data_IF_271468705321
#
_entry.id   IF_271468705321
#
_cell.length_a   1.000
_cell.length_b   1.000
_cell.length_c   1.000
_cell.angle_alpha   90.00
_cell.angle_beta   90.00
_cell.angle_gamma   90.00
#
_symmetry.space_group_name_H-M   'P 1'
#
loop_
_entity.id
_entity.type
_entity.pdbx_description
1 polymer ?
#
# COMPACT_ATOMS: atom_id res chain seq x y z
N UNK A 1 12.50 3.94 -22.16
CA UNK A 1 12.50 5.24 -23.14
C UNK A 1 11.51 5.91 -23.19
N UNK A 2 10.53 6.78 -22.02
CA UNK A 2 9.88 7.75 -21.72
C UNK A 2 10.23 8.94 -22.72
N UNK A 3 11.23 9.10 -22.28
CA UNK A 3 11.64 10.64 -22.86
C UNK A 3 11.97 10.90 -24.21
N UNK A 4 12.40 9.61 -25.01
CA UNK A 4 12.58 9.76 -26.34
C UNK A 4 11.03 10.08 -27.28
N UNK A 5 9.89 9.27 -26.43
CA UNK A 5 8.83 9.51 -27.25
C UNK A 5 7.95 10.45 -26.97
N UNK A 6 8.26 11.12 -26.37
CA UNK A 6 7.49 12.04 -25.38
C UNK A 6 8.14 14.01 -26.58
N UNK A 7 9.89 13.53 -26.73
CA UNK A 7 9.94 14.38 -27.75
C UNK A 7 9.70 14.41 -29.03
N UNK A 8 9.28 12.88 -29.42
CA UNK A 8 8.70 12.77 -30.57
C UNK A 8 7.53 12.89 -30.90
N UNK A 9 6.34 13.19 -30.10
CA UNK A 9 5.22 13.20 -29.97
C UNK A 9 4.70 13.95 -28.54
N UNK A 10 4.75 15.58 -28.73
CA UNK A 10 4.66 16.57 -27.81
C UNK A 10 2.98 16.74 -27.77
N UNK A 11 2.42 16.32 -28.50
CA UNK A 11 0.82 16.46 -28.39
C UNK A 11 0.18 14.97 -27.58
N UNK A 12 1.26 14.34 -26.34
CA UNK A 12 1.37 13.41 -25.83
C UNK A 12 0.97 14.33 -24.63
N UNK A 13 0.33 14.90 -23.61
CA UNK A 13 0.20 14.73 -21.95
C UNK A 13 0.37 13.92 -21.09
N UNK A 14 -0.40 12.96 -21.10
CA UNK A 14 -0.78 11.86 -20.39
C UNK A 14 -0.50 10.37 -20.68
N UNK A 15 -0.67 9.73 -20.12
CA UNK A 15 -0.56 8.25 -20.38
C UNK A 15 -1.56 7.53 -21.27
N UNK A 16 -2.69 7.96 -20.93
CA UNK A 16 -3.87 8.01 -22.04
C UNK A 16 -3.68 8.52 -23.12
N UNK A 17 -3.59 9.28 -23.64
CA UNK A 17 -2.81 9.84 -24.99
C UNK A 17 -1.94 9.35 -25.77
N UNK A 18 -0.88 8.61 -25.02
CA UNK A 18 0.24 7.70 -25.18
C UNK A 18 -0.70 6.49 -25.91
N UNK A 19 -1.74 5.55 -24.98
CA UNK A 19 -2.15 4.73 -25.33
C UNK A 19 -3.03 4.80 -26.61
N UNK A 20 -3.73 6.01 -26.78
CA UNK A 20 -4.56 6.48 -27.65
C UNK A 20 -3.46 6.36 -29.17
N UNK A 21 -2.61 7.05 -29.43
CA UNK A 21 -1.85 7.03 -29.92
C UNK A 21 -0.90 5.37 -30.24
N UNK A 22 -0.96 4.59 -29.74
CA UNK A 22 -0.65 3.33 -29.77
C UNK A 22 -1.10 2.44 -30.07
N UNK A 23 -2.56 1.83 -29.70
CA UNK A 23 -3.60 1.10 -29.98
C UNK A 23 -4.72 1.71 -30.12
N UNK A 24 -4.80 2.69 -30.70
CA UNK A 24 -5.91 3.85 -31.28
C UNK A 24 -6.88 4.26 -30.32
N UNK A 25 -8.51 4.63 -30.60
CA UNK A 25 -9.71 5.40 -29.45
C UNK A 25 -9.96 4.54 -28.74
N UNK A 26 -10.25 3.26 -28.81
CA UNK A 26 -10.95 2.68 -27.88
C UNK A 26 -9.89 2.17 -26.74
N UNK A 27 -8.84 2.15 -26.92
CA UNK A 27 -7.49 1.84 -25.97
C UNK A 27 -7.76 2.94 -25.01
N UNK A 28 -7.49 4.04 -25.82
CA UNK A 28 -7.75 5.80 -24.60
C UNK A 28 -8.66 5.63 -23.76
N UNK A 29 -10.18 5.70 -24.48
CA UNK A 29 -10.98 5.40 -23.07
C UNK A 29 -10.93 3.80 -22.09
N UNK A 30 -10.08 3.01 -22.29
CA UNK A 30 -10.28 1.71 -21.60
C UNK A 30 -9.42 2.22 -20.55
N UNK A 31 -7.94 2.91 -20.72
CA UNK A 31 -6.73 3.04 -20.41
C UNK A 31 -7.02 4.00 -19.25
N UNK A 32 -7.86 5.59 -20.08
CA UNK A 32 -8.05 6.46 -19.13
C UNK A 32 -9.29 6.54 -17.63
N UNK A 33 -10.04 5.31 -18.36
CA UNK A 33 -11.40 4.84 -17.19
C UNK A 33 -10.19 3.89 -16.17
N UNK A 34 -9.58 3.03 -16.36
CA UNK A 34 -8.77 2.06 -15.40
C UNK A 34 -7.85 2.39 -15.09
N UNK A 35 -7.32 3.44 -15.31
CA UNK A 35 -6.17 4.22 -14.71
C UNK A 35 -7.00 5.05 -13.68
N UNK A 36 -7.76 5.97 -14.25
CA UNK A 36 -8.72 6.72 -13.19
C UNK A 36 -9.09 5.77 -11.85
N UNK A 37 -9.55 4.74 -12.46
CA UNK A 37 -10.27 3.56 -11.09
C UNK A 37 -8.89 3.60 -10.18
N UNK A 38 -7.97 3.04 -10.76
CA UNK A 38 -6.54 2.84 -10.58
C UNK A 38 -5.99 3.89 -9.12
N UNK A 39 -5.94 4.83 -9.68
CA UNK A 39 -5.30 5.92 -9.11
C UNK A 39 -6.34 6.20 -7.49
N UNK A 40 -7.69 6.07 -7.89
CA UNK A 40 -8.88 6.53 -6.76
C UNK A 40 -8.65 5.11 -6.18
N UNK A 41 -8.36 3.97 -6.25
CA UNK A 41 -7.96 3.29 -5.08
C UNK A 41 -6.64 2.64 -4.63
N UNK A 42 -5.87 3.19 -5.01
CA UNK A 42 -5.20 3.88 -4.66
C UNK A 42 -4.62 5.30 -3.64
N UNK A 43 -5.58 5.78 -3.68
CA UNK A 43 -5.87 7.00 -2.87
C UNK A 43 -6.54 6.08 -1.53
N UNK A 44 -7.46 5.22 -2.01
CA UNK A 44 -8.53 4.77 -0.46
C UNK A 44 -7.75 3.77 0.32
N UNK A 45 -7.06 2.99 -0.33
CA UNK A 45 -6.06 2.54 0.25
C UNK A 45 -4.72 2.95 1.00
N UNK A 46 -4.31 4.16 0.57
CA UNK A 46 -3.70 4.71 1.92
C UNK A 46 -4.52 5.33 2.64
N UNK A 47 -5.65 6.00 2.77
CA UNK A 47 -6.51 5.94 3.75
C UNK A 47 -7.02 5.25 4.85
N UNK A 48 -7.20 3.86 4.23
CA UNK A 48 -7.35 2.71 5.29
C UNK A 48 -6.17 2.13 6.09
N UNK A 49 -4.78 2.37 5.40
CA UNK A 49 -3.83 2.06 6.30
C UNK A 49 -3.99 2.84 7.12
N UNK A 50 -3.77 4.25 7.09
CA UNK A 50 -4.11 5.46 8.11
C UNK A 50 -4.69 5.14 9.39
N UNK A 51 -5.56 4.66 8.59
CA UNK A 51 -6.81 4.34 9.92
C UNK A 51 -6.64 2.95 10.54
N UNK A 52 -6.05 1.62 9.97
CA UNK A 52 -5.41 0.66 10.78
C UNK A 52 -4.36 0.97 11.69
N UNK A 53 -3.44 1.81 11.46
CA UNK A 53 -2.40 2.17 12.35
C UNK A 53 -3.28 3.29 13.19
N UNK A 54 -3.60 4.10 13.03
CA UNK A 54 -4.56 4.96 14.15
C UNK A 54 -5.17 3.63 15.30
N UNK A 55 -5.82 2.82 14.50
CA UNK A 55 -6.43 1.46 15.63
C UNK A 55 -5.51 1.32 16.37
N UNK A 56 -4.56 0.81 15.96
CA UNK A 56 -3.70 0.12 16.84
C UNK A 56 -2.89 0.64 17.38
N UNK A 57 -2.76 2.09 17.42
CA UNK A 57 -2.27 2.67 18.54
C UNK A 57 -3.28 3.34 19.51
N UNK A 58 -4.54 3.40 19.01
CA UNK A 58 -5.77 3.84 20.34
C UNK A 58 -6.31 1.86 20.90
N UNK A 59 -5.84 1.29 21.27
CA UNK A 59 -6.10 -0.30 21.88
C UNK A 59 -7.37 0.24 21.24
N UNK A 60 -7.79 0.47 20.62
CA UNK A 60 -9.58 0.51 20.32
C UNK A 60 -10.88 1.10 21.03
N UNK A 61 -10.24 2.54 21.38
CA UNK A 61 -10.97 3.27 22.12
C UNK A 61 -12.56 3.32 21.28
N UNK A 62 -11.85 3.91 19.94
CA UNK A 62 -13.47 4.11 19.45
C UNK A 62 -13.70 3.63 18.10
N UNK A 63 -14.61 3.29 17.66
CA UNK A 63 -15.27 2.46 16.66
C UNK A 63 -14.38 3.61 14.91
N UNK A 64 -13.87 2.19 14.07
CA UNK A 64 -12.95 2.27 12.96
C UNK A 64 -13.51 3.33 12.24
N UNK A 65 -14.87 3.50 12.18
CA UNK A 65 -15.62 4.70 11.14
C UNK A 65 -15.03 6.06 11.53
N UNK A 66 -14.47 6.24 13.07
CA UNK A 66 -13.88 7.73 13.20
C UNK A 66 -12.35 7.62 13.12
N UNK A 67 -11.72 6.84 13.32
CA UNK A 67 -10.43 6.60 12.49
C UNK A 67 -10.24 6.67 11.13
N UNK A 68 -11.36 6.09 10.25
CA UNK A 68 -11.21 6.38 8.75
C UNK A 68 -11.61 7.55 8.28
N UNK A 69 -12.36 8.44 9.18
CA UNK A 69 -12.55 9.94 9.08
C UNK A 69 -11.61 10.74 9.11
N UNK A 70 -11.02 10.82 10.21
CA UNK A 70 -9.87 11.24 10.68
C UNK A 70 -8.74 11.60 9.71
N UNK A 71 -8.80 9.71 9.23
CA UNK A 71 -7.40 10.07 8.35
C UNK A 71 -8.21 10.22 7.05
N UNK A 72 -9.13 10.01 6.33
CA UNK A 72 -9.45 11.00 5.11
C UNK A 72 -9.66 12.33 5.15
N UNK A 73 -9.46 13.57 6.19
CA UNK A 73 -9.29 14.67 6.89
C UNK A 73 -7.74 14.84 6.72
N UNK A 74 -7.51 14.34 7.31
CA UNK A 74 -5.58 14.51 6.90
C UNK A 74 -4.74 14.55 5.62
N UNK A 75 -5.37 13.26 4.72
CA UNK A 75 -5.05 12.94 3.27
C UNK A 75 -6.03 14.30 2.61
N UNK A 76 -6.72 14.44 2.73
CA UNK A 76 -7.36 15.44 2.27
C UNK A 76 -6.70 17.12 2.10
N UNK A 77 -6.17 16.97 3.55
CA UNK A 77 -4.95 18.23 3.77
C UNK A 77 -3.82 18.25 2.97
N UNK A 78 -3.28 17.24 3.00
CA UNK A 78 -1.89 16.47 2.32
C UNK A 78 -2.14 16.93 0.82
N UNK A 79 -3.23 16.10 0.15
CA UNK A 79 -3.46 16.27 -1.01
C UNK A 79 -3.50 17.35 -1.90
N UNK A 80 -4.28 18.67 -0.99
CA UNK A 80 -4.19 20.10 -1.11
C UNK A 80 -3.20 20.92 -1.69
N UNK A 81 -2.01 20.44 -1.21
CA UNK A 81 -1.11 21.00 -1.04
C UNK A 81 -0.22 20.90 -2.81
N UNK A 82 -0.55 21.88 -3.48
CA UNK A 82 -0.41 21.92 -5.46
C UNK A 82 1.17 21.72 -5.57
N UNK A 83 2.00 21.92 -4.52
CA UNK A 83 3.69 21.99 -5.17
C UNK A 83 4.49 20.63 -5.25
N UNK A 84 4.67 20.06 -6.24
CA UNK A 84 4.92 19.24 -6.22
C UNK A 84 6.71 18.94 -6.18
N UNK A 85 7.37 20.08 -5.85
CA UNK A 85 8.73 20.20 -5.18
C UNK A 85 8.59 19.76 -3.90
N UNK A 86 7.51 20.27 -2.58
CA UNK A 86 7.39 19.60 -1.68
C UNK A 86 7.17 18.55 -1.01
N UNK A 87 6.41 18.17 -2.10
CA UNK A 87 5.59 16.61 -1.49
C UNK A 87 6.99 15.62 -1.84
N UNK A 88 8.12 15.15 -2.81
CA UNK A 88 9.29 14.80 -2.73
C UNK A 88 10.19 14.94 -1.82
N UNK A 89 10.47 15.65 -0.54
CA UNK A 89 10.86 15.98 0.69
C UNK A 89 9.77 14.71 1.54
N UNK A 90 8.94 15.20 1.49
CA UNK A 90 7.34 13.78 2.13
C UNK A 90 7.54 12.88 1.74
N UNK A 91 7.83 12.31 0.81
CA UNK A 91 8.19 11.39 0.03
C UNK A 91 9.45 10.27 0.82
N UNK A 92 10.71 11.34 0.86
CA UNK A 92 11.64 10.46 1.22
C UNK A 92 11.37 10.53 2.71
N UNK A 93 10.97 11.25 3.51
CA UNK A 93 10.78 11.01 4.64
C UNK A 93 10.03 9.39 5.32
N UNK A 94 8.77 9.49 4.45
CA UNK A 94 7.54 8.33 4.50
C UNK A 94 8.19 7.08 4.01
N UNK A 95 9.29 7.11 3.05
CA UNK A 95 10.33 5.95 2.88
C UNK A 95 11.46 5.57 3.70
N UNK A 96 11.94 6.20 4.18
CA UNK A 96 12.95 5.89 5.31
C UNK A 96 12.18 5.83 6.67
N UNK A 97 11.34 6.44 7.22
CA UNK A 97 10.33 5.16 8.21
C UNK A 97 9.70 4.22 8.01
N UNK A 98 9.55 3.70 6.70
CA UNK A 98 8.75 2.80 6.22
C UNK A 98 9.86 1.77 6.34
N UNK A 99 11.11 2.37 5.72
CA UNK A 99 12.20 1.24 5.81
C UNK A 99 12.90 0.85 7.25
N UNK A 100 12.91 2.03 7.88
CA UNK A 100 13.42 1.82 9.82
C UNK A 100 12.38 1.07 10.64
N UNK A 101 11.05 0.97 10.64
CA UNK A 101 9.78 0.39 10.75
C UNK A 101 10.03 -0.98 10.57
N UNK A 102 9.68 -1.36 9.24
CA UNK A 102 10.29 -3.13 9.04
C UNK A 102 11.12 -3.52 9.07
N UNK A 103 12.55 -2.60 8.87
CA UNK A 103 14.07 -3.18 9.49
C UNK A 103 13.59 -3.81 11.55
N UNK A 104 13.23 -2.73 12.30
CA UNK A 104 12.75 -2.77 13.56
C UNK A 104 11.88 -3.97 13.94
N UNK A 105 10.77 -4.17 13.18
CA UNK A 105 10.22 -5.50 13.19
C UNK A 105 10.51 -7.09 12.97
N UNK A 106 11.55 -6.63 11.59
CA UNK A 106 12.19 -7.87 11.39
C UNK A 106 13.27 -8.25 12.42
N UNK A 107 14.03 -7.59 12.83
CA UNK A 107 14.83 -8.02 13.62
C UNK A 107 14.51 -7.92 15.16
N UNK A 108 13.49 -7.41 15.37
CA UNK A 108 12.54 -7.66 16.61
C UNK A 108 11.78 -9.24 16.64
N UNK A 109 11.09 -9.50 15.99
CA UNK A 109 10.61 -11.07 15.26
C UNK A 109 11.80 -12.16 15.14
N UNK A 110 12.93 -11.67 14.58
CA UNK A 110 14.10 -12.45 14.64
C UNK A 110 15.12 -12.85 16.05
N UNK A 111 15.26 -11.54 16.86
CA UNK A 111 15.57 -11.80 17.98
C UNK A 111 14.94 -13.00 19.18
N UNK A 112 13.01 -12.59 19.06
CA UNK A 112 12.36 -13.32 19.60
C UNK A 112 12.09 -14.55 19.80
N UNK A 113 12.57 -15.18 20.95
CA UNK A 113 12.81 -16.57 21.00
C UNK A 113 11.46 -17.24 21.37
N UNK A 114 10.19 -16.48 22.01
CA UNK A 114 8.93 -16.83 22.14
C UNK A 114 7.70 -15.80 21.83
N UNK A 115 7.10 -15.85 21.00
CA UNK A 115 6.05 -15.01 20.90
C UNK A 115 5.22 -14.88 22.08
N UNK A 116 4.98 -13.56 22.29
CA UNK A 116 4.38 -13.05 23.44
C UNK A 116 2.79 -13.55 24.19
N UNK A 117 2.59 -14.47 22.48
CA UNK A 117 0.90 -14.90 22.85
C UNK A 117 1.16 -16.47 23.40
N UNK A 118 2.20 -16.74 23.45
CA UNK A 118 2.68 -18.11 23.85
C UNK A 118 2.40 -18.82 25.36
N UNK A 119 1.86 -19.55 25.91
CA UNK A 119 2.00 -20.19 26.74
C UNK A 119 3.25 -20.14 27.26
N UNK A 120 3.06 -20.09 29.29
CA UNK A 120 4.60 -19.88 30.08
C UNK A 120 5.35 -21.39 29.34
N UNK A 121 5.50 -22.31 29.05
CA UNK A 121 6.13 -23.65 28.49
C UNK A 121 6.96 -23.22 27.35
N UNK A 122 8.01 -24.14 27.18
CA UNK A 122 9.09 -24.00 26.30
C UNK A 122 8.45 -24.04 25.31
N UNK A 123 8.46 -23.16 24.43
CA UNK A 123 8.52 -22.31 22.59
C UNK A 123 9.31 -23.55 22.11
N UNK A 124 8.10 -24.10 20.96
CA UNK A 124 8.57 -25.09 19.86
C UNK A 124 8.11 -24.31 18.69
N UNK A 125 8.39 -24.17 17.91
CA UNK A 125 8.50 -23.63 16.38
C UNK A 125 7.57 -24.41 15.77
N UNK A 126 5.82 -24.55 15.79
CA UNK A 126 5.11 -25.63 14.87
C UNK A 126 5.22 -25.22 13.23
N UNK A 127 6.48 -25.17 12.97
CA UNK A 127 6.46 -24.64 11.40
C UNK A 127 6.40 -25.84 10.45
N UNK A 128 5.87 -26.38 9.90
CA UNK A 128 5.60 -27.37 8.58
C UNK A 128 5.76 -27.39 7.63
N UNK A 129 6.65 -27.31 6.28
CA UNK A 129 7.62 -27.16 5.45
C UNK A 129 6.14 -27.77 4.28
N UNK A 130 5.70 -28.49 4.63
CA UNK A 130 4.54 -29.27 4.31
C UNK A 130 3.46 -29.46 5.34
N UNK A 131 2.10 -29.26 4.75
CA UNK A 131 1.19 -29.07 5.91
C UNK A 131 -0.22 -29.39 4.73
N UNK A 132 -1.19 -29.96 5.02
CA UNK A 132 -2.49 -30.06 4.13
C UNK A 132 -3.06 -29.47 4.96
N UNK A 133 -3.33 -27.86 5.13
CA UNK A 133 -4.19 -27.23 5.20
C UNK A 133 -5.75 -27.05 4.86
N UNK A 134 -6.63 -26.33 5.88
CA UNK A 134 -8.41 -26.38 5.07
C UNK A 134 -8.26 -25.12 4.17
N UNK A 135 -8.89 -25.40 2.96
CA UNK A 135 -8.85 -24.42 1.58
C UNK A 135 -9.19 -23.18 2.29
N UNK A 136 -9.75 -22.91 3.13
CA UNK A 136 -9.45 -21.27 3.71
C UNK A 136 -8.17 -20.84 4.28
N UNK A 137 -7.50 -21.99 5.17
CA UNK A 137 -6.21 -21.58 5.71
C UNK A 137 -5.12 -21.28 4.56
N UNK A 138 -5.26 -22.20 3.60
CA UNK A 138 -4.47 -22.48 2.26
C UNK A 138 -4.71 -20.94 1.44
N UNK A 139 -5.99 -20.59 1.22
CA UNK A 139 -5.92 -19.31 -0.13
C UNK A 139 -5.70 -18.21 0.64
N UNK A 140 -5.94 -18.14 1.98
CA UNK A 140 -5.27 -16.99 2.83
C UNK A 140 -3.94 -17.02 2.77
N UNK A 141 -3.24 -17.86 3.19
CA UNK A 141 -1.75 -17.93 2.86
C UNK A 141 -1.26 -17.38 1.40
N UNK A 142 -1.84 -17.67 0.65
CA UNK A 142 -1.75 -17.43 -1.11
C UNK A 142 -1.78 -16.00 -0.90
N UNK A 143 -3.06 -15.51 -0.71
CA UNK A 143 -3.52 -14.03 -1.51
C UNK A 143 -2.36 -13.27 -0.39
N UNK A 144 -2.32 -13.38 0.67
CA UNK A 144 -1.13 -12.43 1.99
C UNK A 144 0.64 -13.18 1.06
N UNK A 145 0.57 -14.06 0.81
CA UNK A 145 1.92 -13.74 0.08
C UNK A 145 2.05 -13.11 -1.26
N UNK A 146 0.53 -13.06 -2.25
CA UNK A 146 0.60 -12.13 -3.51
C UNK A 146 0.60 -10.74 -3.45
N UNK A 147 -0.11 -10.41 -2.03
CA UNK A 147 -0.43 -8.31 -1.70
C UNK A 147 0.07 -8.13 -0.88
N UNK A 148 1.51 -9.05 0.10
CA UNK A 148 2.00 -8.53 0.92
C UNK A 148 3.09 -7.96 0.19
#
# INVERSE_FOLDING_TARGET
MVGVFELNHREVYGIDDATGLSFGPIAREIFGVGFSLFLIFCGASGILYLSIALNAVSSHEACTAVFVEVSAIVVLGLASIRNLVRISFLAWSGLACMLTSILIVTIAVGVQDCPEVAPPRPWVSDYKLVNVPSFIDGIGVISEFIFA
#
